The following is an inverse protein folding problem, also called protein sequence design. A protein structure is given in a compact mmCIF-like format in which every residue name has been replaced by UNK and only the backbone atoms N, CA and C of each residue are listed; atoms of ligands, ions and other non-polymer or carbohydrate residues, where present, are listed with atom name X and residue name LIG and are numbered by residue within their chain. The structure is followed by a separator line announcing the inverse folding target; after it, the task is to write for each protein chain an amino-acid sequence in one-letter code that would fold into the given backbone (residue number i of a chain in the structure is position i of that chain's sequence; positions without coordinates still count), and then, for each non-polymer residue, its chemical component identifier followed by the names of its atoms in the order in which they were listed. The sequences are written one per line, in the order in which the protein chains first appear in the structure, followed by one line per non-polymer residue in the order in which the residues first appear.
data_IF_945344805491
#
_entry.id   IF_945344805491
#
_cell.length_a   1.000
_cell.length_b   1.000
_cell.length_c   1.000
_cell.angle_alpha   90.00
_cell.angle_beta   90.00
_cell.angle_gamma   90.00
#
_symmetry.space_group_name_H-M   'P 1'
#
loop_
_entity.id
_entity.type
_entity.pdbx_description
1 polymer ?
#
# COMPACT_ATOMS: atom_id res chain seq x y z
N UNK A 1 -21.25 53.20 -2.28
CA UNK A 1 -20.06 53.20 -3.59
C UNK A 1 -19.06 51.62 -2.51
N UNK A 2 -18.14 51.78 -1.44
CA UNK A 2 -17.69 50.95 -0.97
C UNK A 2 -18.46 49.72 -0.61
N UNK A 3 -19.79 49.66 0.11
CA UNK A 3 -20.92 48.84 0.69
C UNK A 3 -20.92 47.71 -0.64
N UNK A 4 -21.33 48.41 -1.76
CA UNK A 4 -21.13 47.66 -3.12
C UNK A 4 -20.02 46.61 -3.45
N UNK A 5 -19.24 47.54 -3.31
CA UNK A 5 -17.75 46.92 -3.87
C UNK A 5 -17.60 45.61 -2.82
N UNK A 6 -17.37 45.64 -1.32
CA UNK A 6 -17.75 44.28 -0.51
C UNK A 6 -18.07 43.62 -0.74
N UNK A 7 -19.55 43.64 -1.12
CA UNK A 7 -20.05 42.77 -1.34
C UNK A 7 -19.83 41.98 -2.73
N UNK A 8 -19.72 42.86 -3.96
CA UNK A 8 -18.85 41.81 -5.13
C UNK A 8 -18.12 41.47 -4.65
N UNK A 9 -17.18 41.82 -3.53
CA UNK A 9 -15.95 40.67 -3.40
C UNK A 9 -16.36 39.41 -2.61
N UNK A 10 -17.15 39.83 -1.55
CA UNK A 10 -17.71 38.55 -1.01
C UNK A 10 -18.20 37.16 -1.76
N UNK A 11 -19.32 38.32 -2.82
CA UNK A 11 -20.03 37.31 -3.81
C UNK A 11 -19.13 36.01 -4.93
N UNK A 12 -17.88 36.78 -5.28
CA UNK A 12 -17.07 36.22 -6.19
C UNK A 12 -16.53 35.29 -4.90
N UNK A 13 -15.78 35.57 -4.42
CA UNK A 13 -14.84 34.89 -3.15
C UNK A 13 -15.71 33.30 -2.76
N UNK A 14 -17.15 33.64 -2.52
CA UNK A 14 -18.23 32.84 -2.01
C UNK A 14 -18.43 32.11 -3.43
N UNK A 15 -18.80 32.49 -4.39
CA UNK A 15 -18.83 31.76 -5.83
C UNK A 15 -17.47 30.46 -5.83
N UNK A 16 -16.38 31.36 -5.90
CA UNK A 16 -15.11 30.11 -6.59
C UNK A 16 -14.95 29.73 -5.28
N UNK A 17 -15.05 29.71 -4.25
CA UNK A 17 -15.04 28.59 -2.86
C UNK A 17 -16.09 27.30 -2.91
N UNK A 18 -17.43 27.83 -3.79
CA UNK A 18 -18.32 26.71 -4.06
C UNK A 18 -18.39 25.96 -4.99
N UNK A 19 -17.36 26.61 -6.18
CA UNK A 19 -17.11 25.66 -7.43
C UNK A 19 -16.07 24.99 -6.98
N UNK A 20 -14.95 25.15 -6.10
CA UNK A 20 -14.18 24.27 -6.07
C UNK A 20 -14.00 23.22 -5.19
N UNK A 21 -14.78 23.45 -4.23
CA UNK A 21 -15.55 22.05 -3.43
C UNK A 21 -16.37 21.74 -4.23
N UNK A 22 -17.23 22.06 -5.09
CA UNK A 22 -18.29 21.03 -5.97
C UNK A 22 -17.50 20.06 -7.03
N UNK A 23 -16.20 20.86 -7.34
CA UNK A 23 -15.17 20.27 -8.28
C UNK A 23 -14.43 19.23 -7.76
N UNK A 24 -14.00 19.00 -6.51
CA UNK A 24 -13.60 17.82 -5.62
C UNK A 24 -14.23 17.08 -5.18
N UNK A 25 -15.58 17.23 -4.76
CA UNK A 25 -17.15 16.62 -4.70
C UNK A 25 -16.95 15.65 -6.08
N UNK A 26 -17.60 16.45 -7.35
CA UNK A 26 -17.07 15.56 -8.60
C UNK A 26 -16.26 14.98 -8.84
N UNK A 27 -14.78 15.45 -8.43
CA UNK A 27 -13.80 14.03 -8.25
C UNK A 27 -13.46 12.80 -7.68
N UNK A 28 -14.73 12.73 -6.46
CA UNK A 28 -14.21 12.16 -5.40
C UNK A 28 -15.68 10.76 -5.67
N UNK A 29 -16.84 11.46 -6.38
CA UNK A 29 -17.44 10.72 -6.72
C UNK A 29 -17.65 9.69 -7.68
N UNK A 30 -16.71 10.47 -9.16
CA UNK A 30 -16.03 9.83 -10.21
C UNK A 30 -15.10 8.26 -9.58
N UNK A 31 -13.67 9.16 -8.71
CA UNK A 31 -13.15 8.05 -8.39
C UNK A 31 -13.88 6.99 -7.52
N UNK A 32 -14.82 7.24 -6.95
CA UNK A 32 -15.75 5.73 -6.38
C UNK A 32 -16.55 5.15 -7.12
N UNK A 33 -17.09 5.80 -7.92
CA UNK A 33 -17.75 4.72 -9.32
C UNK A 33 -16.70 4.55 -10.36
N UNK A 34 -15.59 4.58 -10.79
CA UNK A 34 -14.45 3.82 -11.13
C UNK A 34 -13.91 2.43 -10.32
N UNK A 35 -13.78 2.84 -8.61
CA UNK A 35 -13.21 1.60 -8.25
C UNK A 35 -14.35 0.79 -7.80
N UNK A 36 -15.65 1.21 -7.81
CA UNK A 36 -16.90 0.34 -7.24
C UNK A 36 -17.60 -0.41 -9.01
N UNK A 37 -16.83 -0.08 -10.03
CA UNK A 37 -16.96 -0.61 -11.30
C UNK A 37 -16.22 -1.75 -11.16
N UNK A 38 -14.68 -1.15 -10.73
CA UNK A 38 -13.82 -2.75 -10.75
C UNK A 38 -13.83 -3.40 -9.79
N UNK A 39 -14.42 -3.10 -8.81
CA UNK A 39 -14.21 -3.90 -7.54
C UNK A 39 -16.01 -4.94 -8.09
N UNK A 40 -16.75 -4.29 -8.84
CA UNK A 40 -17.74 -5.47 -9.05
C UNK A 40 -17.36 -5.71 -10.17
N UNK A 41 -16.81 -5.99 -11.13
CA UNK A 41 -16.32 -6.89 -11.78
C UNK A 41 -15.31 -7.88 -11.60
N UNK A 42 -14.78 -7.45 -10.35
CA UNK A 42 -13.81 -8.98 -9.77
C UNK A 42 -14.44 -9.07 -8.70
N UNK A 43 -15.69 -9.07 -8.48
CA UNK A 43 -16.44 -9.69 -7.84
C UNK A 43 -16.44 -9.71 -5.72
N UNK A 44 -15.70 -8.57 -6.03
CA UNK A 44 -15.17 -7.77 -4.56
C UNK A 44 -16.48 -6.95 -4.42
N UNK A 45 -16.38 -6.80 -2.78
CA UNK A 45 -17.71 -5.79 -2.28
C UNK A 45 -16.67 -4.53 -2.03
N UNK A 46 -17.50 -3.31 -2.34
CA UNK A 46 -17.21 -2.14 -2.35
C UNK A 46 -17.83 -1.31 -1.40
N UNK A 47 -17.05 -0.73 -0.49
CA UNK A 47 -17.33 -0.16 1.14
C UNK A 47 -16.99 1.81 1.17
N UNK A 48 -17.63 2.49 0.58
CA UNK A 48 -17.08 3.52 -0.03
C UNK A 48 -16.79 4.51 1.82
N UNK A 49 -17.34 4.29 2.91
CA UNK A 49 -17.56 4.73 3.78
C UNK A 49 -15.83 4.96 4.47
N UNK A 50 -15.91 5.45 5.44
CA UNK A 50 -14.34 5.65 5.87
C UNK A 50 -14.51 5.14 7.35
N UNK A 51 -13.24 3.87 7.23
CA UNK A 51 -13.08 3.35 8.56
C UNK A 51 -11.85 3.52 9.26
N UNK A 52 -12.10 4.13 10.67
CA UNK A 52 -10.78 4.42 11.70
C UNK A 52 -10.66 3.39 11.97
N UNK A 53 -10.97 2.23 11.70
CA UNK A 53 -10.64 0.77 12.54
C UNK A 53 -9.61 0.00 11.67
N UNK A 54 -9.43 0.32 10.02
CA UNK A 54 -9.00 -0.26 9.53
C UNK A 54 -6.77 -0.12 9.71
N UNK A 55 -6.52 0.73 10.17
CA UNK A 55 -5.37 0.78 10.98
C UNK A 55 -5.22 -0.12 12.01
N UNK A 56 -6.26 -0.57 12.97
CA UNK A 56 -6.29 -1.61 13.98
C UNK A 56 -5.90 -3.05 13.48
N UNK A 57 -6.86 -2.78 12.43
CA UNK A 57 -6.87 -4.45 11.63
C UNK A 57 -5.64 -4.67 10.95
N UNK A 58 -4.66 -3.53 10.58
CA UNK A 58 -3.95 -3.91 9.83
C UNK A 58 -2.59 -3.35 10.76
N UNK A 59 -2.48 -3.75 12.09
CA UNK A 59 -1.50 -3.14 13.41
C UNK A 59 -0.09 -3.50 12.65
N UNK A 60 0.56 -4.82 11.94
CA UNK A 60 1.69 -5.23 11.45
C UNK A 60 2.19 -4.16 11.08
N UNK A 61 1.30 -3.40 10.13
CA UNK A 61 1.93 -2.39 8.71
C UNK A 61 1.99 -1.26 9.72
N UNK A 62 3.65 -0.71 9.84
CA UNK A 62 4.16 0.18 10.82
C UNK A 62 3.75 1.56 9.96
N UNK A 63 3.35 1.38 9.11
CA UNK A 63 3.01 3.23 8.02
C UNK A 63 1.47 3.47 7.87
N UNK A 64 0.54 2.36 8.39
CA UNK A 64 -0.59 2.77 8.87
C UNK A 64 -0.72 3.14 9.95
N UNK A 65 0.09 3.67 10.91
CA UNK A 65 -0.04 3.70 12.43
C UNK A 65 0.81 5.31 12.27
N UNK A 66 1.27 6.11 11.36
CA UNK A 66 1.79 7.01 10.82
C UNK A 66 1.06 8.28 10.84
N UNK A 67 1.15 9.26 11.61
CA UNK A 67 -0.17 10.76 11.52
C UNK A 67 -0.84 10.37 12.43
N UNK A 68 -1.93 11.33 12.43
CA UNK A 68 -3.07 11.61 13.00
C UNK A 68 -4.32 11.57 11.71
N UNK A 69 -5.64 11.32 12.80
CA UNK A 69 -6.71 11.59 11.81
C UNK A 69 -6.76 10.37 10.54
N UNK A 70 -6.51 9.21 10.93
CA UNK A 70 -6.27 7.85 9.81
C UNK A 70 -7.18 7.49 10.15
N UNK A 71 -7.64 7.11 8.63
CA UNK A 71 -8.80 6.57 8.15
C UNK A 71 -8.46 5.60 6.89
N UNK A 72 -9.31 4.65 6.60
CA UNK A 72 -9.23 4.09 4.74
C UNK A 72 -10.58 4.50 4.68
N UNK A 73 -10.65 4.61 3.36
CA UNK A 73 -11.86 4.67 2.77
C UNK A 73 -11.84 3.63 1.43
N UNK A 74 -13.06 3.87 0.46
CA UNK A 74 -12.76 3.08 -0.62
C UNK A 74 -12.46 1.76 -1.01
N UNK A 75 -13.32 1.13 0.04
CA UNK A 75 -12.47 -0.16 0.92
C UNK A 75 -13.02 -1.72 -0.06
N UNK A 76 -12.38 -2.57 -0.91
CA UNK A 76 -12.84 -3.40 -1.28
C UNK A 76 -11.82 -4.32 -1.05
N UNK A 77 -13.09 -5.30 -0.96
CA UNK A 77 -13.00 -6.78 0.09
C UNK A 77 -13.30 -8.24 -0.84
N UNK A 78 -12.67 -8.70 -0.41
CA UNK A 78 -12.90 -10.28 -1.16
C UNK A 78 -12.07 -11.17 -1.66
N UNK A 79 -12.15 -12.23 -2.60
CA UNK A 79 -10.96 -12.98 -2.53
C UNK A 79 -10.08 -12.61 -3.83
N UNK A 80 -9.10 -13.01 -4.11
CA UNK A 80 -8.29 -13.33 -5.47
C UNK A 80 -7.92 -14.94 -5.35
N UNK A 81 -8.43 -15.33 -6.50
CA UNK A 81 -7.84 -17.07 -6.42
C UNK A 81 -8.61 -17.65 -4.82
N UNK A 82 -7.45 -18.22 -4.05
CA UNK A 82 -7.88 -18.58 -2.77
C UNK A 82 -7.72 -17.90 -1.59
N UNK A 83 -7.08 -16.48 -2.01
CA UNK A 83 -6.37 -16.04 -1.33
C UNK A 83 -7.57 -14.35 -0.77
N UNK A 84 -7.81 -14.15 0.77
CA UNK A 84 -8.51 -13.32 0.98
C UNK A 84 -7.68 -11.82 0.37
N UNK A 85 -7.95 -11.06 0.16
CA UNK A 85 -7.53 -9.63 -0.26
C UNK A 85 -8.57 -8.29 0.36
N UNK A 86 -8.12 -6.89 0.68
CA UNK A 86 -8.59 -6.09 0.62
C UNK A 86 -7.49 -5.02 0.34
N UNK A 87 -8.43 -3.77 -1.04
CA UNK A 87 -7.87 -3.04 -1.35
C UNK A 87 -8.74 -2.11 -0.48
N UNK A 88 -7.56 -0.59 -0.69
CA UNK A 88 -8.16 0.83 -0.07
C UNK A 88 -7.25 1.76 -0.08
N UNK A 89 -8.15 3.12 -0.35
CA UNK A 89 -7.33 4.41 -0.29
C UNK A 89 -7.45 4.62 1.35
N UNK A 90 -5.86 5.30 1.73
CA UNK A 90 -5.85 5.62 2.89
C UNK A 90 -5.57 7.00 3.15
N UNK A 91 -5.96 7.27 4.57
CA UNK A 91 -5.67 9.18 4.65
C UNK A 91 -5.14 9.16 6.04
N UNK A 92 -3.78 9.65 6.50
CA UNK A 92 -3.08 10.68 7.46
C UNK A 92 -3.20 11.85 7.45
N UNK A 93 -3.36 12.32 8.71
CA UNK A 93 -2.35 14.11 8.91
C UNK A 93 -1.20 13.71 9.58
N UNK A 94 0.08 13.79 8.63
CA UNK A 94 1.11 14.10 8.87
C UNK A 94 1.39 15.61 9.46
N UNK A 95 1.62 15.37 10.90
CA UNK A 95 2.47 16.71 11.70
C UNK A 95 3.64 16.60 10.83
N UNK A 96 4.52 17.65 10.23
CA UNK A 96 5.47 17.84 10.05
C UNK A 96 6.16 18.95 10.93
N UNK A 97 6.32 18.35 12.60
CA UNK A 97 6.97 18.98 13.08
C UNK A 97 8.38 19.16 12.79
N UNK A 98 8.73 19.70 11.82
CA UNK A 98 9.92 20.37 12.01
C UNK A 98 10.86 21.47 13.31
N UNK A 99 11.65 21.08 13.71
CA UNK A 99 12.72 21.90 14.39
C UNK A 99 12.64 23.53 14.37
N UNK A 100 11.76 23.77 13.49
CA UNK A 100 11.92 25.27 12.75
C UNK A 100 10.80 25.88 12.30
N UNK A 101 9.29 25.21 13.14
CA UNK A 101 8.20 26.16 12.42
C UNK A 101 7.12 24.80 12.79
N UNK A 102 5.85 25.78 12.68
CA UNK A 102 4.33 24.52 12.31
C UNK A 102 4.49 25.25 10.95
N UNK A 103 4.88 23.99 10.23
CA UNK A 103 3.93 23.39 8.99
C UNK A 103 2.71 22.85 9.08
N UNK A 104 1.61 23.55 8.70
CA UNK A 104 0.56 23.30 7.98
C UNK A 104 0.40 21.47 8.12
N UNK A 105 -0.29 20.45 8.68
CA UNK A 105 -0.30 19.53 8.69
C UNK A 105 -0.50 19.29 7.06
N UNK A 106 0.45 18.43 6.26
CA UNK A 106 -0.10 17.94 4.94
C UNK A 106 -0.66 16.06 5.27
N UNK A 107 -2.26 16.13 4.29
CA UNK A 107 -2.90 15.06 4.15
C UNK A 107 -1.89 13.93 3.19
N UNK A 108 -1.92 12.90 3.83
CA UNK A 108 -1.09 11.94 3.61
C UNK A 108 -2.13 10.77 2.61
N UNK A 109 -2.54 10.94 0.82
CA UNK A 109 -3.66 9.93 0.81
C UNK A 109 -2.91 9.04 -0.48
N UNK A 110 -3.00 7.86 -0.16
CA UNK A 110 -2.23 6.64 -0.83
C UNK A 110 -3.08 5.32 -0.48
N UNK A 111 -2.89 4.69 -1.51
CA UNK A 111 -3.63 3.41 -1.83
C UNK A 111 -3.23 1.92 -1.54
N UNK A 112 -3.60 1.30 -0.96
CA UNK A 112 -3.00 -0.27 -0.69
C UNK A 112 -3.29 -1.05 -0.90
N UNK A 113 -2.88 -2.58 -1.37
CA UNK A 113 -3.50 -3.55 -1.33
C UNK A 113 -3.03 -4.75 -0.78
N UNK A 114 -3.92 -5.25 0.26
CA UNK A 114 -3.76 -6.67 1.48
C UNK A 114 -3.94 -7.51 0.73
N UNK A 115 -3.13 -8.81 0.83
CA UNK A 115 -3.30 -9.97 0.31
C UNK A 115 -3.03 -11.06 1.69
N UNK A 116 -3.93 -11.99 2.25
CA UNK A 116 -3.66 -12.72 3.22
C UNK A 116 -2.95 -14.37 2.42
N UNK A 117 -1.85 -14.60 3.04
CA UNK A 117 -1.19 -15.66 2.14
C UNK A 117 -1.73 -17.04 2.81
N UNK A 118 -2.21 -17.12 4.15
CA UNK A 118 -3.25 -18.14 4.89
C UNK A 118 -1.91 -18.97 5.05
N UNK A 119 -0.34 -18.45 5.55
CA UNK A 119 0.44 -19.22 6.19
C UNK A 119 1.41 -17.88 6.89
N UNK A 120 2.27 -18.32 8.00
CA UNK A 120 2.96 -17.21 8.32
C UNK A 120 4.29 -16.95 7.89
N UNK A 121 4.65 -15.52 7.36
CA UNK A 121 5.49 -15.25 6.69
C UNK A 121 6.71 -14.21 7.74
N UNK A 122 7.68 -14.64 7.21
CA UNK A 122 8.87 -13.96 7.68
C UNK A 122 9.25 -12.56 7.26
N UNK A 123 9.27 -11.26 8.11
CA UNK A 123 9.88 -9.93 7.94
C UNK A 123 10.30 -9.54 6.49
N UNK A 124 9.75 -8.77 5.64
CA UNK A 124 10.51 -8.73 4.62
C UNK A 124 9.92 -7.22 3.44
N UNK A 125 10.99 -6.52 3.28
CA UNK A 125 10.30 -4.93 2.89
C UNK A 125 11.16 -4.81 1.43
N UNK A 126 10.59 -4.23 0.82
CA UNK A 126 11.29 -3.92 -0.75
C UNK A 126 10.48 -2.72 -0.88
N UNK A 127 11.34 -1.77 -1.22
CA UNK A 127 10.90 -0.55 -1.84
C UNK A 127 11.58 0.07 -3.14
N UNK A 128 11.17 0.45 -3.82
CA UNK A 128 11.60 1.40 -5.36
C UNK A 128 13.26 2.26 -4.35
N UNK A 129 14.03 2.15 -5.20
CA UNK A 129 15.12 3.42 -5.11
C UNK A 129 14.71 4.56 -5.02
N UNK A 130 15.21 5.60 -4.41
CA UNK A 130 15.43 6.83 -4.08
C UNK A 130 14.09 7.38 -3.43
N UNK A 131 13.19 6.55 -2.54
CA UNK A 131 12.63 7.02 -1.67
C UNK A 131 12.86 6.89 -0.10
N UNK A 132 13.20 8.08 0.42
CA UNK A 132 12.91 7.75 2.12
C UNK A 132 12.13 7.08 2.66
N UNK A 133 12.52 6.28 3.81
CA UNK A 133 12.37 5.39 4.72
C UNK A 133 11.67 5.64 5.72
N UNK A 134 10.34 5.92 5.49
CA UNK A 134 9.21 6.22 6.76
C UNK A 134 8.94 5.09 7.55
N UNK A 135 9.62 4.26 7.33
CA UNK A 135 9.32 2.64 8.49
C UNK A 135 10.55 2.35 9.14
N UNK A 136 10.00 3.03 10.13
CA UNK A 136 11.36 2.58 11.26
C UNK A 136 11.59 1.64 11.55
N UNK A 137 11.23 0.51 11.68
CA UNK A 137 11.40 -0.90 12.24
C UNK A 137 12.71 -2.03 11.23
N UNK A 138 12.69 -1.08 10.17
CA UNK A 138 13.71 -1.55 9.21
C UNK A 138 14.83 -0.49 9.50
N UNK A 139 14.81 0.75 10.42
CA UNK A 139 16.15 1.57 10.35
C UNK A 139 17.44 0.25 11.58
N UNK A 140 18.78 0.84 10.37
CA UNK A 140 19.54 -0.37 10.93
C UNK A 140 19.69 -1.71 10.68
N UNK A 141 19.25 -2.22 9.44
CA UNK A 141 19.43 -2.88 8.90
C UNK A 141 19.85 -3.26 7.51
N UNK A 142 21.04 -3.50 7.67
CA UNK A 142 21.79 -3.53 5.97
C UNK A 142 20.73 -3.91 4.88
N UNK A 143 21.44 -3.00 3.78
CA UNK A 143 20.41 -3.37 2.35
C UNK A 143 20.69 -4.81 1.93
N UNK A 144 19.91 -5.72 1.25
CA UNK A 144 20.27 -7.03 0.77
C UNK A 144 20.47 -6.78 -0.78
N UNK A 145 21.62 -7.09 -1.35
CA UNK A 145 21.85 -6.85 -2.55
C UNK A 145 21.54 -8.13 -3.05
N UNK A 146 21.22 -7.85 -4.89
CA UNK A 146 20.93 -9.08 -4.99
C UNK A 146 22.14 -9.42 -6.61
N UNK A 147 22.62 -10.51 -7.12
CA UNK A 147 23.16 -10.59 -8.44
C UNK A 147 22.89 -9.56 -9.25
N UNK A 148 21.29 -9.97 -9.84
CA UNK A 148 20.80 -8.50 -10.81
C UNK A 148 21.07 -7.32 -10.48
N UNK A 149 22.21 -6.77 -11.30
CA UNK A 149 22.22 -5.39 -11.38
C UNK A 149 20.98 -4.81 -11.52
N UNK A 150 20.29 -4.63 -12.54
CA UNK A 150 18.88 -3.82 -12.65
C UNK A 150 17.76 -3.62 -11.47
N UNK A 151 17.70 -4.97 -10.47
CA UNK A 151 16.77 -5.13 -9.92
C UNK A 151 17.51 -4.17 -8.53
N UNK A 152 18.71 -4.38 -8.18
CA UNK A 152 19.42 -3.93 -6.97
C UNK A 152 19.69 -1.87 -7.89
N UNK A 153 19.50 -1.74 -8.53
CA UNK A 153 19.44 0.16 -9.13
C UNK A 153 18.13 0.22 -8.80
N UNK A 154 16.86 -0.66 -8.59
CA UNK A 154 15.44 -0.44 -8.85
C UNK A 154 14.97 -0.50 -7.61
N UNK A 155 15.39 -1.46 -6.93
CA UNK A 155 14.79 -1.44 -5.24
C UNK A 155 15.69 -2.01 -4.75
N UNK A 156 15.36 -1.10 -2.92
CA UNK A 156 16.39 -1.59 -2.09
C UNK A 156 15.47 -2.93 -1.02
N UNK A 157 15.96 -4.13 -0.42
CA UNK A 157 15.95 -4.81 0.11
C UNK A 157 15.91 -4.86 1.72
N UNK A 158 15.03 -5.02 2.88
CA UNK A 158 15.56 -5.63 3.99
C UNK A 158 14.83 -6.35 4.67
N UNK A 159 15.55 -7.29 4.99
CA UNK A 159 14.68 -8.21 5.98
C UNK A 159 15.60 -8.43 6.97
N UNK A 160 15.64 -9.05 8.80
CA UNK A 160 16.02 -9.64 9.25
C UNK A 160 16.59 -10.99 8.94
N UNK A 161 15.85 -11.88 8.20
CA UNK A 161 16.70 -13.14 7.52
C UNK A 161 16.83 -13.19 5.93
N UNK A 162 18.08 -12.78 5.53
CA UNK A 162 18.88 -13.12 4.63
C UNK A 162 18.28 -13.89 3.72
N UNK A 163 17.79 -15.43 4.25
CA UNK A 163 18.14 -16.68 3.69
C UNK A 163 16.23 -16.27 2.39
N UNK A 164 15.56 -16.15 3.55
CA UNK A 164 13.98 -15.64 3.26
C UNK A 164 14.24 -14.75 2.51
N UNK A 165 14.72 -13.87 2.11
CA UNK A 165 14.98 -12.55 0.97
C UNK A 165 15.52 -13.29 -0.40
N UNK A 166 16.07 -13.93 -0.16
CA UNK A 166 16.46 -14.81 -1.41
C UNK A 166 15.69 -15.74 -2.23
N UNK A 167 15.01 -16.66 -0.62
CA UNK A 167 13.81 -17.44 -1.06
C UNK A 167 12.88 -16.50 -1.79
N UNK A 168 12.05 -15.56 -1.30
CA UNK A 168 11.23 -14.94 -1.71
C UNK A 168 11.97 -14.22 -3.42
N UNK A 169 12.78 -13.65 -3.24
CA UNK A 169 13.18 -13.10 -4.52
C UNK A 169 14.12 -13.84 -5.17
N UNK A 170 13.90 -15.08 -5.71
CA UNK A 170 14.08 -15.76 -7.07
C UNK A 170 14.13 -15.34 -8.12
N UNK A 171 15.32 -16.11 -9.21
CA UNK A 171 14.94 -15.08 -10.66
C UNK A 171 13.75 -14.85 -10.97
N UNK A 172 12.79 -16.05 -11.13
CA UNK A 172 11.22 -16.11 -11.76
C UNK A 172 10.56 -14.03 -10.78
N UNK A 173 10.71 -14.22 -9.33
CA UNK A 173 9.92 -13.16 -8.71
C UNK A 173 10.86 -11.45 -9.24
N UNK A 174 12.23 -11.71 -9.40
CA UNK A 174 12.69 -10.41 -9.60
C UNK A 174 12.17 -9.86 -11.07
N UNK A 175 12.57 -10.66 -11.77
CA UNK A 175 11.54 -10.46 -13.18
C UNK A 175 10.22 -9.72 -12.71
N UNK A 176 9.51 -11.13 -12.56
CA UNK A 176 7.74 -10.16 -11.96
C UNK A 176 8.25 -8.71 -11.55
N UNK A 177 8.85 -8.51 -11.05
CA UNK A 177 8.84 -7.39 -9.93
C UNK A 177 9.60 -5.86 -10.67
N UNK A 178 10.64 -6.44 -11.49
CA UNK A 178 10.62 -5.23 -12.70
C UNK A 178 9.52 -4.52 -13.66
N UNK A 179 8.49 -5.37 -13.59
CA UNK A 179 7.53 -4.89 -14.14
C UNK A 179 6.72 -3.83 -13.72
N UNK A 180 6.67 -4.21 -12.28
CA UNK A 180 6.02 -3.39 -11.30
C UNK A 180 6.47 -2.28 -10.11
N UNK A 181 7.58 -1.94 -10.90
CA UNK A 181 8.99 -1.42 -10.17
C UNK A 181 8.65 0.14 -9.09
N UNK A 182 6.94 0.48 -9.07
CA UNK A 182 6.31 1.39 -8.25
C UNK A 182 6.01 1.07 -7.04
N UNK A 183 5.72 0.00 -6.47
CA UNK A 183 5.12 0.01 -5.25
C UNK A 183 6.52 -0.22 -4.22
N UNK A 184 6.02 -0.22 -3.12
CA UNK A 184 6.69 -1.06 -1.65
C UNK A 184 5.91 -2.28 -1.59
N UNK A 185 6.66 -3.39 -1.29
CA UNK A 185 6.24 -4.67 -0.27
C UNK A 185 6.11 -4.90 0.93
N UNK A 186 5.50 -5.23 1.57
CA UNK A 186 5.85 -5.31 3.08
C UNK A 186 5.04 -6.47 3.36
N UNK A 187 5.92 -7.66 4.05
CA UNK A 187 5.25 -8.90 4.45
C UNK A 187 5.18 -8.98 5.61
N UNK A 188 4.25 -9.31 6.50
CA UNK A 188 3.91 -8.96 8.26
C UNK A 188 3.19 -10.41 8.84
N UNK A 189 3.69 -11.14 9.17
CA UNK A 189 2.29 -12.25 9.72
C UNK A 189 1.89 -12.85 8.73
N UNK A 190 0.69 -12.58 8.85
CA UNK A 190 0.44 -13.93 7.27
C UNK A 190 0.26 -12.91 6.07
N UNK A 191 0.53 -11.52 6.07
CA UNK A 191 0.09 -11.34 4.83
C UNK A 191 1.04 -9.96 4.19
N UNK A 192 1.06 -10.03 3.30
CA UNK A 192 1.87 -9.21 2.20
C UNK A 192 0.90 -7.93 1.75
N UNK A 193 1.51 -6.90 1.70
CA UNK A 193 0.84 -5.07 1.50
C UNK A 193 1.88 -4.96 -0.10
N UNK A 194 0.89 -4.38 -0.81
CA UNK A 194 1.91 -3.65 -1.99
C UNK A 194 0.98 -2.14 -1.91
N UNK A 195 2.22 -1.17 -1.48
CA UNK A 195 1.41 0.50 -1.66
C UNK A 195 1.72 1.23 -2.09
N UNK A 196 1.42 2.51 -2.19
CA UNK A 196 2.51 3.45 -2.83
C UNK A 196 2.98 4.38 -2.00
N UNK A 197 3.85 5.33 -2.24
CA UNK A 197 4.58 6.10 -1.15
C UNK A 197 3.53 7.10 -0.71
N UNK A 198 3.06 7.92 -1.55
CA UNK A 198 2.26 9.07 -1.86
C UNK A 198 1.03 9.48 -3.08
N UNK A 199 0.98 8.07 -3.60
CA UNK A 199 -0.24 8.34 -4.49
C UNK A 199 -1.91 7.45 -4.34
N UNK A 200 -2.78 7.69 -4.64
CA UNK A 200 -4.02 6.69 -5.05
C UNK A 200 -3.76 6.29 -6.23
N UNK A 201 -4.03 4.70 -6.21
CA UNK A 201 -4.25 3.89 -7.16
C UNK A 201 -5.83 4.41 -7.77
N UNK A 202 -5.45 4.12 -9.58
CA UNK A 202 -6.46 3.62 -10.63
C UNK A 202 -6.90 2.65 -10.08
N UNK A 203 -8.23 2.21 -11.14
CA UNK A 203 -8.57 0.99 -11.01
C UNK A 203 -7.70 -0.08 -11.38
N UNK A 204 -6.67 0.12 -12.55
CA UNK A 204 -5.90 -0.78 -13.33
C UNK A 204 -4.53 -0.56 -12.33
N UNK A 205 -4.30 0.57 -11.11
CA UNK A 205 -3.06 0.39 -10.31
C UNK A 205 -3.51 -0.95 -9.21
N UNK A 206 -4.87 -0.95 -8.62
CA UNK A 206 -5.33 -2.17 -7.87
C UNK A 206 -4.89 -3.23 -8.71
N UNK A 207 -5.33 -3.27 -9.70
CA UNK A 207 -5.52 -4.78 -10.65
C UNK A 207 -3.77 -4.96 -10.40
N UNK A 208 -2.85 -3.86 -10.57
CA UNK A 208 -1.34 -4.30 -11.29
C UNK A 208 -0.55 -4.42 -9.66
N UNK A 209 -1.06 -4.00 -8.64
CA UNK A 209 -0.38 -4.01 -7.35
C UNK A 209 -1.13 -5.72 -6.83
N UNK A 210 -2.46 -5.95 -6.94
CA UNK A 210 -2.79 -7.43 -6.74
C UNK A 210 -2.11 -8.70 -7.54
N UNK A 211 -2.22 -8.16 -8.74
CA UNK A 211 -1.23 -9.25 -9.26
C UNK A 211 0.02 -9.31 -9.19
N UNK A 212 0.91 -8.28 -8.49
CA UNK A 212 2.09 -8.13 -8.41
C UNK A 212 2.27 -9.26 -7.13
N UNK A 213 1.34 -8.58 -5.89
CA UNK A 213 1.81 -9.29 -4.71
C UNK A 213 0.87 -11.38 -4.66
N UNK A 214 0.34 -11.48 -5.63
CA UNK A 214 -0.49 -13.02 -5.81
C UNK A 214 0.64 -13.72 -6.74
N UNK A 215 1.31 -12.87 -7.32
CA UNK A 215 2.49 -13.63 -8.41
C UNK A 215 3.69 -13.95 -7.47
N UNK A 216 4.06 -13.00 -6.63
CA UNK A 216 4.77 -13.17 -5.73
C UNK A 216 4.69 -14.43 -4.95
N UNK A 217 3.69 -13.81 -4.05
CA UNK A 217 3.26 -15.33 -3.50
C UNK A 217 3.18 -16.64 -4.53
N UNK A 218 2.80 -17.21 -5.25
CA UNK A 218 2.53 -17.93 -5.86
C UNK A 218 4.16 -18.22 -6.93
N UNK A 219 4.73 -17.54 -6.78
CA UNK A 219 6.25 -17.52 -7.10
C UNK A 219 7.04 -18.40 -6.02
N UNK A 220 6.38 -18.63 -4.45
CA UNK A 220 7.38 -19.22 -3.49
C UNK A 220 7.03 -20.74 -3.99
N UNK A 221 8.65 -20.98 -3.33
CA UNK A 221 9.24 -22.12 -3.34
C UNK A 221 8.63 -23.51 -2.75
N UNK A 222 7.99 -24.56 -3.24
CA UNK A 222 6.87 -25.18 -2.07
C UNK A 222 7.53 -25.98 -1.12
N UNK A 223 8.87 -26.16 -1.07
CA UNK A 223 10.06 -26.19 0.10
C UNK A 223 9.70 -25.37 1.13
N UNK A 224 9.86 -23.92 0.53
CA UNK A 224 9.55 -22.58 1.86
C UNK A 224 8.01 -22.89 2.37
N UNK A 225 7.09 -22.77 1.29
CA UNK A 225 5.94 -23.17 1.95
C UNK A 225 5.79 -23.93 3.13
N UNK A 226 5.65 -24.74 2.82
CA UNK A 226 6.12 -26.07 3.70
C UNK A 226 6.65 -25.64 4.68
N UNK A 227 8.17 -25.41 4.44
CA UNK A 227 8.66 -25.04 6.21
C UNK A 227 7.89 -24.03 6.84
N UNK A 228 7.00 -22.74 6.11
CA UNK A 228 6.79 -22.08 6.70
C UNK A 228 5.53 -22.40 7.32
N UNK A 229 4.53 -23.62 6.64
CA UNK A 229 3.54 -24.01 7.09
C UNK A 229 3.84 -24.57 8.39
N UNK A 230 4.68 -25.24 9.06
CA UNK A 230 5.36 -26.10 9.83
C UNK A 230 5.34 -27.55 8.95
N UNK A 231 4.49 -27.83 8.15
CA UNK A 231 4.64 -29.45 7.74
C UNK A 231 6.13 -29.77 7.46
N UNK A 232 6.26 -30.56 8.42
CA UNK A 232 7.94 -31.21 8.80
C UNK A 232 8.19 -32.20 7.75
N UNK A 233 8.76 -32.26 6.74
CA UNK A 233 9.18 -33.12 5.90
C UNK A 233 9.72 -34.02 6.70
N UNK A 234 8.98 -35.26 7.44
CA UNK A 234 9.17 -36.14 7.98
C UNK A 234 10.55 -37.09 6.93
N UNK A 235 11.70 -36.91 7.19
CA UNK A 235 12.91 -38.05 7.00
C UNK A 235 12.09 -39.40 6.50
N UNK A 236 12.19 -40.06 5.80
CA UNK A 236 11.76 -41.15 5.55
C UNK A 236 12.94 -41.67 5.61
N UNK A 237 13.75 -42.33 6.99
CA UNK A 237 14.34 -43.10 7.26
C UNK A 237 14.21 -44.33 7.08
N UNK A 238 14.99 -44.91 5.62
CA UNK A 238 14.66 -46.43 5.82
C UNK A 238 16.48 -46.79 5.39
#
# INVERSE_FOLDING_TARGET
MQLALIILVITVVATAIWLAIREQTCLRDRRRQELAGWAQSNGLKFLPENDYSLGFRYQPFKWLQQGDNRYGCNIMVGTSGRRVMCGFDYHSDTNAASSYGLHPARPDHFSAVVVDAGFPLKPLFIRPQGFLDKVTEFVGLDGIDFESTEFSQRFAVKSPDRRWAYDVLHQKTLELMLDYSRFHIDFRGTQVAAYSGQAEFSPGEFESALNLVTGILDNLPESVVRELKGIDTGGTLS
#
